data_IF_304354352795
#
_entry.id   IF_304354352795
#
_cell.length_a   1.000
_cell.length_b   1.000
_cell.length_c   1.000
_cell.angle_alpha   90.00
_cell.angle_beta   90.00
_cell.angle_gamma   90.00
#
_symmetry.space_group_name_H-M   'P 1'
#
loop_
_entity.id
_entity.type
_entity.pdbx_description
1 polymer ?
#
# COMPACT_ATOMS: atom_id res chain seq x y z
N UNK A 1 18.31 12.46 -12.23
CA UNK A 1 18.20 11.57 -10.56
C UNK A 1 18.02 10.12 -11.00
N UNK A 2 19.18 9.02 -10.77
CA UNK A 2 18.66 8.19 -10.68
C UNK A 2 18.96 7.18 -9.43
N UNK A 3 18.07 5.92 -9.03
CA UNK A 3 18.07 5.91 -7.64
C UNK A 3 18.30 3.84 -8.00
N UNK A 4 19.35 3.61 -6.78
CA UNK A 4 19.28 2.40 -7.14
C UNK A 4 18.46 1.83 -6.19
N UNK A 5 18.18 0.66 -6.20
CA UNK A 5 17.34 -0.09 -5.74
C UNK A 5 17.77 -1.64 -5.41
N UNK A 6 17.03 -2.79 -4.83
CA UNK A 6 16.90 -3.87 -4.95
C UNK A 6 16.13 -4.70 -6.21
N UNK A 7 16.42 -5.59 -6.78
CA UNK A 7 15.79 -6.28 -8.11
C UNK A 7 14.36 -7.40 -8.12
N UNK A 8 13.47 -6.58 -7.98
CA UNK A 8 12.11 -7.80 -8.19
C UNK A 8 12.05 -8.10 -8.81
N UNK A 9 12.08 -9.81 -9.11
CA UNK A 9 12.29 -10.31 -10.52
C UNK A 9 10.59 -11.12 -10.52
N UNK A 10 9.91 -10.99 -9.73
CA UNK A 10 8.48 -11.35 -9.66
C UNK A 10 7.58 -10.41 -10.57
N UNK A 11 7.99 -9.13 -11.21
CA UNK A 11 7.55 -7.72 -11.21
C UNK A 11 6.63 -7.66 -10.59
N UNK A 12 5.49 -6.56 -11.33
CA UNK A 12 4.48 -5.91 -10.34
C UNK A 12 3.22 -6.92 -10.30
N UNK A 13 2.50 -6.59 -9.04
CA UNK A 13 1.45 -7.39 -8.45
C UNK A 13 -0.04 -7.17 -9.48
N UNK A 14 -0.10 -6.10 -10.29
CA UNK A 14 -1.20 -5.81 -11.55
C UNK A 14 -0.48 -7.27 -12.56
N UNK A 15 0.56 -7.42 -12.82
CA UNK A 15 1.03 -8.52 -14.14
C UNK A 15 0.65 -10.03 -13.44
N UNK A 16 1.05 -10.28 -11.83
CA UNK A 16 1.05 -11.06 -11.37
C UNK A 16 -0.55 -11.39 -10.90
N UNK A 17 -1.72 -10.88 -11.04
CA UNK A 17 -3.10 -10.97 -11.00
C UNK A 17 -3.66 -11.23 -12.18
N UNK A 18 -2.90 -10.39 -13.50
CA UNK A 18 -3.75 -10.92 -14.71
C UNK A 18 -3.47 -12.20 -15.25
N UNK A 19 -1.95 -12.85 -14.96
CA UNK A 19 -1.43 -13.81 -15.12
C UNK A 19 -1.88 -15.20 -14.59
N UNK A 20 -3.10 -14.71 -12.79
CA UNK A 20 -3.32 -15.93 -12.50
C UNK A 20 -4.53 -16.35 -12.76
N UNK A 21 -5.35 -15.82 -13.52
CA UNK A 21 -6.40 -15.60 -14.07
C UNK A 21 -6.21 -17.26 -15.36
N UNK A 22 -5.13 -17.10 -15.65
CA UNK A 22 -4.66 -18.38 -16.24
C UNK A 22 -3.99 -19.76 -16.01
N UNK A 23 -3.00 -18.78 -15.08
CA UNK A 23 -2.10 -19.97 -14.56
C UNK A 23 -2.14 -20.93 -13.59
N UNK A 24 -3.51 -19.98 -12.64
CA UNK A 24 -3.44 -20.14 -10.88
C UNK A 24 -2.08 -20.72 -10.22
N UNK A 25 -1.51 -19.98 -10.28
CA UNK A 25 0.14 -20.45 -9.53
C UNK A 25 -0.07 -18.84 -8.22
N UNK A 26 -0.87 -17.59 -8.21
CA UNK A 26 -0.83 -16.97 -7.00
C UNK A 26 -2.04 -17.45 -6.28
N UNK A 27 -1.60 -18.20 -5.08
CA UNK A 27 -2.55 -18.82 -4.41
C UNK A 27 -3.29 -17.82 -3.46
N UNK A 28 -4.00 -18.15 -2.60
CA UNK A 28 -4.57 -17.50 -1.78
C UNK A 28 -3.73 -17.05 -0.56
N UNK A 29 -2.71 -18.03 -0.12
CA UNK A 29 -1.73 -18.08 0.84
C UNK A 29 -0.79 -17.24 0.34
N UNK A 30 -0.29 -16.97 -0.90
CA UNK A 30 0.35 -15.56 -1.17
C UNK A 30 -0.46 -14.57 -1.43
N UNK A 31 -1.58 -14.25 -1.33
CA UNK A 31 -2.41 -13.10 -1.25
C UNK A 31 -2.30 -12.40 -0.50
N UNK A 32 -2.65 -13.34 1.25
CA UNK A 32 -2.93 -13.05 1.70
C UNK A 32 -1.23 -12.47 2.19
N UNK A 33 -0.08 -13.23 2.41
CA UNK A 33 0.79 -12.64 2.43
C UNK A 33 1.80 -11.53 2.02
N UNK A 34 1.17 -11.28 0.77
CA UNK A 34 1.39 -10.36 -0.30
C UNK A 34 0.40 -8.54 0.90
N UNK A 35 -0.83 -9.45 1.47
CA UNK A 35 -1.67 -7.86 1.63
C UNK A 35 -1.14 -8.01 2.75
N UNK A 36 -0.63 -8.58 3.94
CA UNK A 36 0.28 -8.21 5.08
C UNK A 36 1.59 -7.48 5.27
N UNK A 37 2.40 -7.67 4.33
CA UNK A 37 3.94 -7.62 3.42
C UNK A 37 3.25 -5.34 3.88
N UNK A 38 2.27 -5.25 2.43
CA UNK A 38 1.56 -4.27 1.86
C UNK A 38 1.04 -3.61 3.60
N UNK A 39 0.28 -4.08 4.24
CA UNK A 39 -0.15 -3.46 5.80
C UNK A 39 1.06 -3.10 6.80
N UNK A 40 2.23 -4.11 6.76
CA UNK A 40 3.37 -3.63 7.63
C UNK A 40 4.01 -1.94 6.69
N UNK A 41 3.97 -2.47 5.35
CA UNK A 41 5.00 -1.08 5.01
C UNK A 41 3.80 -0.23 5.17
N UNK A 42 2.86 -0.17 5.02
CA UNK A 42 1.62 1.32 5.56
C UNK A 42 1.70 1.20 6.69
N UNK A 43 1.51 0.65 7.62
CA UNK A 43 1.89 0.54 9.14
C UNK A 43 3.11 1.80 9.37
N UNK A 44 4.39 1.29 8.89
CA UNK A 44 5.14 1.96 8.79
C UNK A 44 5.81 3.09 8.58
N UNK A 45 4.95 3.49 6.73
CA UNK A 45 4.94 4.72 6.72
C UNK A 45 4.07 5.63 7.60
N UNK A 46 3.27 5.32 8.06
CA UNK A 46 2.06 6.02 8.48
C UNK A 46 2.80 6.25 10.17
N UNK A 47 3.36 5.48 11.04
CA UNK A 47 4.27 6.06 12.46
C UNK A 47 5.34 6.14 12.50
N UNK A 48 5.39 7.27 10.93
CA UNK A 48 6.80 7.99 10.86
C UNK A 48 6.42 9.58 11.03
N UNK A 49 7.45 10.26 11.69
CA UNK A 49 7.43 11.81 12.02
C UNK A 49 8.07 12.82 11.88
N UNK A 50 7.74 13.44 10.71
CA UNK A 50 6.45 13.56 10.21
C UNK A 50 5.57 12.24 9.69
N UNK A 51 4.50 12.06 9.33
CA UNK A 51 3.44 11.22 8.43
C UNK A 51 4.00 11.25 7.17
N UNK A 52 4.94 9.47 6.33
CA UNK A 52 4.46 9.85 5.27
C UNK A 52 3.20 9.27 4.14
N UNK A 53 2.17 9.54 3.54
CA UNK A 53 1.32 8.84 3.17
C UNK A 53 2.29 8.91 1.41
N UNK A 54 1.58 7.45 1.09
CA UNK A 54 2.04 6.75 -0.47
C UNK A 54 1.67 7.99 -1.71
N UNK A 55 0.00 8.09 -1.73
CA UNK A 55 -0.98 8.80 -2.50
C UNK A 55 -0.77 7.83 -3.50
N UNK A 56 0.25 7.18 -4.36
CA UNK A 56 -0.14 6.74 -5.23
C UNK A 56 -0.18 5.01 -5.56
N UNK A 57 -0.98 4.23 -3.92
CA UNK A 57 -0.71 3.02 -3.66
C UNK A 57 -1.74 2.31 -5.14
N UNK A 58 -1.89 1.10 -5.56
CA UNK A 58 -2.05 0.41 -6.58
C UNK A 58 -1.05 -0.93 -6.84
N UNK A 59 -1.76 -1.41 -7.62
CA UNK A 59 -1.09 -2.61 -7.97
C UNK A 59 0.12 -2.58 -8.94
N UNK A 60 0.28 -1.79 -9.64
CA UNK A 60 1.25 -1.14 -10.46
C UNK A 60 2.55 -0.80 -9.78
N UNK A 61 2.33 -0.68 -8.57
CA UNK A 61 3.35 0.11 -7.34
C UNK A 61 3.21 -0.44 -6.30
N UNK A 62 3.24 -2.26 -6.14
CA UNK A 62 3.45 -3.26 -5.70
C UNK A 62 4.06 -4.20 -6.42
N UNK A 63 5.41 -4.34 -6.35
CA UNK A 63 6.54 -5.15 -7.13
C UNK A 63 6.59 -6.87 -5.94
N UNK A 64 6.79 -7.56 -6.81
CA UNK A 64 7.19 -8.77 -5.71
C UNK A 64 8.59 -9.15 -6.32
N UNK A 65 9.21 -10.10 -5.54
CA UNK A 65 10.08 -10.87 -5.71
C UNK A 65 9.63 -12.65 -6.56
N UNK A 66 10.73 -13.50 -6.38
CA UNK A 66 10.95 -14.87 -6.65
C UNK A 66 9.68 -15.81 -5.80
N UNK A 67 9.82 -14.83 -4.21
CA UNK A 67 9.57 -15.75 -3.30
C UNK A 67 7.66 -15.20 -2.86
N UNK A 68 6.92 -14.17 -3.61
CA UNK A 68 6.02 -13.91 -3.72
C UNK A 68 6.36 -12.71 -2.51
N UNK A 69 7.08 -11.81 -2.55
CA UNK A 69 7.11 -11.08 -0.86
C UNK A 69 6.81 -9.64 -1.68
N UNK A 70 5.98 -8.84 -1.02
CA UNK A 70 5.79 -7.59 -1.52
C UNK A 70 6.22 -6.73 -1.32
N UNK A 71 6.95 -5.94 -1.71
CA UNK A 71 7.32 -3.91 -1.61
C UNK A 71 6.49 -3.22 -2.43
N UNK A 72 5.97 -2.09 -1.29
CA UNK A 72 5.47 -0.70 -2.12
C UNK A 72 6.68 0.03 -2.80
N UNK A 73 6.08 0.62 -4.05
CA UNK A 73 7.37 1.52 -4.77
C UNK A 73 6.77 3.07 -5.34
N UNK A 74 7.06 3.74 -5.81
CA UNK A 74 6.93 4.88 -6.76
C UNK A 74 6.09 5.79 -5.77
N UNK A 75 7.60 6.56 -5.07
CA UNK A 75 7.21 7.43 -3.37
C UNK A 75 7.27 8.89 -4.38
N UNK A 76 7.06 8.60 -5.66
CA UNK A 76 7.06 10.23 -6.72
C UNK A 76 5.88 11.37 -6.33
N UNK A 77 5.23 10.48 -5.93
CA UNK A 77 4.35 11.71 -5.37
C UNK A 77 3.80 11.19 -3.69
N UNK A 78 5.06 10.62 -2.76
CA UNK A 78 4.58 10.68 -1.37
C UNK A 78 4.70 12.22 -0.62
N UNK A 79 4.01 12.23 -0.07
CA UNK A 79 3.92 13.54 1.20
C UNK A 79 4.36 13.69 2.31
N UNK A 80 5.39 14.10 3.52
CA UNK A 80 5.36 13.96 4.39
C UNK A 80 4.03 15.25 4.71
N UNK A 81 3.00 14.70 5.75
CA UNK A 81 2.19 15.62 6.56
C UNK A 81 2.44 15.38 8.13
N UNK A 82 2.40 17.03 8.41
CA UNK A 82 2.64 17.14 9.65
C UNK A 82 0.78 17.56 10.65
N UNK A 83 1.13 17.69 11.61
CA UNK A 83 -0.55 17.27 12.52
C UNK A 83 -1.29 18.61 12.26
N UNK A 84 -1.01 19.74 12.00
CA UNK A 84 -1.32 21.13 11.12
C UNK A 84 -1.92 20.61 10.20
N UNK A 85 -1.27 20.01 9.24
CA UNK A 85 -1.55 19.53 7.83
C UNK A 85 -2.90 18.35 7.86
N UNK A 86 -2.76 17.94 8.94
CA UNK A 86 -3.92 16.34 9.23
C UNK A 86 -5.51 17.07 9.82
N UNK A 87 -4.97 17.88 10.47
CA UNK A 87 -6.16 19.16 11.11
C UNK A 87 -7.35 20.05 10.03
N UNK A 88 -6.04 20.73 9.48
CA UNK A 88 -6.92 20.91 8.34
C UNK A 88 -7.30 20.59 6.94
N UNK A 89 -7.51 19.50 7.21
CA UNK A 89 -8.56 18.48 6.24
C UNK A 89 -8.40 19.13 4.31
N UNK A 90 -7.41 19.48 4.04
CA UNK A 90 -7.10 19.49 3.00
C UNK A 90 -6.36 18.59 2.41
N UNK A 91 -7.27 17.57 1.77
CA UNK A 91 -6.65 16.32 0.79
C UNK A 91 -6.34 15.31 1.43
N UNK A 92 -6.48 15.01 2.94
CA UNK A 92 -5.82 13.44 3.74
C UNK A 92 -7.28 12.49 3.34
N UNK A 93 -8.44 13.14 3.48
CA UNK A 93 -9.54 12.32 3.56
C UNK A 93 -9.58 11.14 2.99
N UNK A 94 -9.33 11.35 1.28
CA UNK A 94 -9.08 10.04 -0.05
C UNK A 94 -8.41 9.35 0.95
N UNK A 95 -7.37 9.41 1.87
CA UNK A 95 -6.28 7.97 2.51
C UNK A 95 -6.57 7.75 3.65
N UNK A 96 -7.27 8.51 4.15
CA UNK A 96 -8.25 7.81 5.72
C UNK A 96 -9.51 6.81 5.52
N UNK A 97 -9.14 5.64 6.13
CA UNK A 97 -10.56 5.15 6.44
C UNK A 97 -11.78 5.97 6.83
N UNK A 98 -12.66 6.01 6.90
CA UNK A 98 -14.35 6.54 6.82
C UNK A 98 -14.53 6.22 8.66
N UNK A 99 -14.10 5.09 9.25
CA UNK A 99 -14.25 4.50 10.64
C UNK A 99 -13.37 5.46 11.17
N UNK A 100 -12.37 5.60 10.48
CA UNK A 100 -11.17 6.82 11.53
C UNK A 100 -11.62 8.15 11.10
N UNK A 101 -12.19 8.21 10.79
CA UNK A 101 -12.76 9.82 10.66
C UNK A 101 -13.83 10.11 12.08
N UNK A 102 -14.84 9.08 12.51
CA UNK A 102 -15.67 9.16 13.31
C UNK A 102 -15.02 8.84 14.71
N UNK A 103 -14.37 7.71 14.79
CA UNK A 103 -14.21 7.73 16.29
C UNK A 103 -12.76 8.40 16.81
N UNK A 104 -12.09 9.37 15.90
CA UNK A 104 -11.11 9.82 16.33
C UNK A 104 -9.26 9.59 16.83
N UNK A 105 -10.26 8.14 16.85
CA UNK A 105 -8.87 7.00 17.57
C UNK A 105 -8.50 7.00 15.85
N UNK A 106 -6.69 6.50 15.45
CA UNK A 106 -6.30 6.21 14.19
C UNK A 106 -5.53 5.36 13.88
N UNK A 107 -6.71 4.16 14.00
CA UNK A 107 -5.34 2.87 14.23
C UNK A 107 -5.27 2.53 13.01
N UNK A 108 -3.44 2.71 12.48
CA UNK A 108 -2.69 2.26 11.43
C UNK A 108 -3.59 1.43 10.65
N UNK A 109 -3.44 0.27 11.36
CA UNK A 109 -3.87 -1.15 10.60
C UNK A 109 -5.73 -0.73 9.77
N UNK A 110 -6.62 -0.38 10.52
CA UNK A 110 -8.12 -0.22 9.87
C UNK A 110 -7.21 0.34 8.36
N UNK A 111 -6.99 1.23 8.45
CA UNK A 111 -6.11 2.54 7.82
C UNK A 111 -6.41 1.92 6.33
N UNK A 112 -4.54 0.36 7.19
CA UNK A 112 -3.84 -0.07 5.62
C UNK A 112 -4.75 -0.84 5.17
N UNK A 113 -5.74 -1.64 6.31
CA UNK A 113 -6.96 -2.70 5.42
C UNK A 113 -7.77 -1.93 4.38
N UNK A 114 -8.25 -0.89 5.01
CA UNK A 114 -9.13 0.03 4.05
C UNK A 114 -8.24 0.31 2.47
N UNK A 115 -6.93 1.12 2.96
CA UNK A 115 -6.05 0.95 1.43
C UNK A 115 -6.14 0.32 0.38
N UNK A 116 -5.47 -1.18 0.83
CA UNK A 116 -5.75 -2.33 0.21
C UNK A 116 -6.51 -2.89 -0.16
N UNK A 117 -7.56 -2.84 0.37
CA UNK A 117 -9.25 -3.29 -0.03
C UNK A 117 -9.34 -1.88 -1.22
N UNK A 118 -9.14 -0.74 -1.27
CA UNK A 118 -9.86 0.45 -2.30
C UNK A 118 -9.06 0.33 -3.12
N UNK A 119 -8.09 0.29 -3.21
CA UNK A 119 -6.53 0.78 -3.51
C UNK A 119 -5.92 -0.25 -5.04
N UNK A 120 -6.25 -1.67 -4.56
CA UNK A 120 -5.78 -2.66 -5.15
C UNK A 120 -6.56 -3.96 -5.92
N UNK A 121 -6.91 -3.22 -7.21
CA UNK A 121 -8.19 -3.65 -7.95
C UNK A 121 -7.83 -5.18 -7.84
N UNK A 122 -8.89 -6.04 -7.98
CA UNK A 122 -9.29 -7.61 -8.32
C UNK A 122 -8.29 -8.54 -7.28
N UNK A 123 -7.67 -7.94 -6.16
CA UNK A 123 -6.94 -8.41 -4.90
C UNK A 123 -7.31 -9.67 -4.27
N UNK A 124 -8.41 -9.02 -4.05
CA UNK A 124 -9.71 -10.52 -3.18
C UNK A 124 -10.90 -10.62 -3.59
#
# INVERSE_FOLDING_TARGET
MMLLAEFMDGGDLRQVLEANNTKRSFTWTHKIHCALNIAEALVFLHSMDPIVIHRDLKSRNVLLDADFNAKITDFGIAREVDETTLTAGIGTYRWIAPEVLVDGDRPTSLQAAYQIRCRIEGFL
#
